data_IF_078163461996
#
_entry.id   IF_078163461996
#
_cell.length_a   1.000
_cell.length_b   1.000
_cell.length_c   1.000
_cell.angle_alpha   90.00
_cell.angle_beta   90.00
_cell.angle_gamma   90.00
#
_symmetry.space_group_name_H-M   'P 1'
#
loop_
_entity.id
_entity.type
_entity.pdbx_description
1 polymer ?
#
# COMPACT_ATOMS: atom_id res chain seq x y z
N UNK A 1 -2.87 1.16 -45.12
CA UNK A 1 -1.89 0.49 -43.98
C UNK A 1 -1.30 1.88 -43.25
N UNK A 2 -1.40 1.83 -42.72
CA UNK A 2 -0.87 2.93 -41.55
C UNK A 2 0.12 3.61 -41.67
N UNK A 3 0.56 4.78 -41.65
CA UNK A 3 1.53 5.57 -42.12
C UNK A 3 2.74 5.52 -40.71
N UNK A 4 3.95 5.36 -41.35
CA UNK A 4 5.44 5.50 -39.85
C UNK A 4 4.86 6.02 -38.08
N UNK A 5 4.76 7.60 -38.53
CA UNK A 5 4.43 7.83 -37.11
C UNK A 5 3.31 7.26 -36.45
N UNK A 6 2.52 6.73 -36.93
CA UNK A 6 1.27 6.30 -36.39
C UNK A 6 1.49 4.98 -35.74
N UNK A 7 2.27 4.14 -36.43
CA UNK A 7 2.46 2.73 -35.85
C UNK A 7 3.48 3.14 -34.34
N UNK A 8 4.96 3.95 -34.90
CA UNK A 8 5.06 4.07 -33.34
C UNK A 8 4.65 5.16 -32.07
N UNK A 9 3.88 5.81 -32.34
CA UNK A 9 2.59 6.38 -31.14
C UNK A 9 1.89 5.03 -30.44
N UNK A 10 1.49 4.19 -31.75
CA UNK A 10 0.39 3.26 -31.15
C UNK A 10 1.57 2.14 -30.18
N UNK A 11 2.92 1.62 -30.92
CA UNK A 11 4.12 0.74 -29.95
C UNK A 11 4.21 1.88 -28.56
N UNK A 12 4.15 2.63 -28.13
CA UNK A 12 4.53 3.58 -26.83
C UNK A 12 3.67 3.55 -26.01
N UNK A 13 2.32 4.34 -26.49
CA UNK A 13 0.75 3.88 -26.24
C UNK A 13 0.93 2.11 -25.33
N UNK A 14 1.17 1.13 -26.16
CA UNK A 14 1.11 -0.26 -25.84
C UNK A 14 1.92 -0.39 -24.35
N UNK A 15 3.20 0.37 -24.69
CA UNK A 15 4.30 0.18 -23.75
C UNK A 15 4.53 0.86 -22.67
N UNK A 16 2.94 1.81 -22.33
CA UNK A 16 2.92 2.93 -21.61
C UNK A 16 1.67 2.05 -20.60
N UNK A 17 0.66 1.63 -21.68
CA UNK A 17 -0.36 0.86 -21.16
C UNK A 17 0.57 -0.61 -19.99
N UNK A 18 1.53 -1.17 -20.32
CA UNK A 18 1.63 -2.29 -19.83
C UNK A 18 2.74 -2.21 -18.72
N UNK A 19 3.37 -0.92 -19.11
CA UNK A 19 4.11 -0.53 -17.62
C UNK A 19 3.05 0.40 -16.55
N UNK A 20 2.12 0.47 -16.84
CA UNK A 20 0.92 1.15 -16.25
C UNK A 20 0.13 -0.34 -15.27
N UNK A 21 0.00 -1.32 -16.16
CA UNK A 21 -0.43 -2.21 -16.14
C UNK A 21 0.50 -3.24 -14.70
N UNK A 22 2.17 -3.65 -15.19
CA UNK A 22 3.16 -3.69 -14.16
C UNK A 22 3.30 -3.10 -12.60
N UNK A 23 3.08 -1.89 -13.01
CA UNK A 23 3.68 -0.88 -11.90
C UNK A 23 2.51 -1.09 -10.98
N UNK A 24 1.40 -1.42 -11.45
CA UNK A 24 0.05 -1.72 -10.40
C UNK A 24 -0.24 -2.84 -10.02
N UNK A 25 0.86 -3.93 -10.02
CA UNK A 25 0.62 -4.90 -9.05
C UNK A 25 0.61 -4.91 -7.74
N UNK A 26 -0.66 -6.00 -6.88
CA UNK A 26 -0.80 -5.59 -5.57
C UNK A 26 -0.55 -7.24 -5.61
N UNK A 27 0.34 -7.27 -4.53
CA UNK A 27 1.38 -8.48 -4.14
C UNK A 27 0.26 -9.55 -3.47
N UNK A 28 0.24 -11.03 -3.56
CA UNK A 28 -0.68 -11.70 -2.49
C UNK A 28 -0.55 -11.35 -1.13
N UNK A 29 -0.87 -11.30 -0.27
CA UNK A 29 -0.55 -10.98 1.15
C UNK A 29 -1.43 -12.11 2.21
N UNK A 30 -0.65 -13.45 2.64
CA UNK A 30 -1.30 -14.39 3.64
C UNK A 30 -1.62 -14.13 5.35
N UNK A 31 -0.76 -13.01 4.95
CA UNK A 31 -1.11 -12.84 6.36
C UNK A 31 0.02 -12.99 7.54
N UNK A 32 1.38 -13.28 6.92
CA UNK A 32 2.84 -13.15 7.45
C UNK A 32 2.75 -12.18 8.53
N UNK A 33 3.70 -12.28 9.49
CA UNK A 33 3.88 -11.45 11.08
C UNK A 33 4.90 -10.63 10.47
N UNK A 34 5.09 -9.85 9.59
CA UNK A 34 5.70 -8.69 8.86
C UNK A 34 5.59 -7.58 8.79
N UNK A 35 5.85 -6.49 9.53
CA UNK A 35 5.59 -5.28 9.55
C UNK A 35 5.62 -4.58 8.11
N UNK A 36 6.62 -5.12 7.66
CA UNK A 36 7.36 -4.21 6.47
C UNK A 36 6.59 -4.77 5.20
N UNK A 37 6.40 -6.24 5.32
CA UNK A 37 5.42 -6.90 4.26
C UNK A 37 4.06 -5.55 4.41
N UNK A 38 3.35 -6.23 5.61
CA UNK A 38 2.34 -5.50 5.66
C UNK A 38 2.03 -3.91 5.17
N UNK A 39 2.77 -3.22 5.40
CA UNK A 39 3.27 -1.79 4.87
C UNK A 39 3.18 -1.86 3.10
N UNK A 40 4.22 -2.98 3.11
CA UNK A 40 4.06 -2.98 1.69
C UNK A 40 3.18 -2.87 0.70
N UNK A 41 2.40 -4.38 1.53
CA UNK A 41 1.14 -4.63 0.90
C UNK A 41 -0.11 -3.03 0.76
N UNK A 42 0.05 -2.71 1.84
CA UNK A 42 -1.00 -1.28 2.20
C UNK A 42 -0.68 -0.19 1.38
N UNK A 43 0.90 -0.16 0.90
CA UNK A 43 0.86 1.12 -0.06
C UNK A 43 0.70 0.62 -1.24
N UNK A 44 1.05 -0.41 -1.54
CA UNK A 44 0.84 -0.87 -3.11
C UNK A 44 -1.02 -0.97 -3.31
N UNK A 45 -2.04 -0.70 -2.71
CA UNK A 45 -3.50 -0.46 -2.44
C UNK A 45 -3.47 0.34 -2.87
N UNK A 46 -2.78 1.71 -2.03
CA UNK A 46 -3.10 2.84 -1.56
C UNK A 46 -2.41 3.47 -3.30
N UNK A 47 -1.39 3.17 -3.88
CA UNK A 47 -0.90 3.22 -5.13
C UNK A 47 -1.99 2.52 -6.35
N UNK A 48 -2.58 1.45 -6.18
CA UNK A 48 -3.99 1.00 -6.53
C UNK A 48 -5.08 2.04 -6.62
N UNK A 49 -5.67 2.38 -5.97
CA UNK A 49 -6.64 3.34 -5.10
C UNK A 49 -6.17 4.71 -6.32
N UNK A 50 -5.44 5.29 -5.46
CA UNK A 50 -4.92 7.15 -6.50
C UNK A 50 -4.62 6.59 -8.07
N UNK A 51 -4.40 5.83 -8.58
CA UNK A 51 -3.96 5.29 -9.90
C UNK A 51 -5.50 5.55 -10.92
N UNK A 52 -6.54 4.43 -9.54
CA UNK A 52 -7.87 3.70 -10.29
C UNK A 52 -8.80 5.57 -9.82
N UNK A 53 -8.40 5.99 -9.50
CA UNK A 53 -9.08 7.33 -8.34
C UNK A 53 -10.50 6.93 -8.02
N UNK A 54 -10.31 5.81 -7.01
CA UNK A 54 -10.98 5.47 -6.32
C UNK A 54 -11.47 6.09 -4.71
N UNK A 55 -12.56 7.07 -4.97
CA UNK A 55 -12.60 7.95 -3.85
C UNK A 55 -13.64 7.51 -2.86
N UNK A 56 -14.58 6.15 -2.85
CA UNK A 56 -15.08 5.83 -2.00
C UNK A 56 -14.57 5.20 -1.24
N UNK A 57 -14.67 5.23 0.43
CA UNK A 57 -14.07 3.89 1.70
C UNK A 57 -14.67 2.93 1.43
N UNK A 58 -15.95 2.30 1.10
CA UNK A 58 -16.46 1.13 0.60
C UNK A 58 -15.72 0.62 -0.48
N UNK A 59 -15.41 0.92 -1.72
CA UNK A 59 -14.20 0.97 -2.48
C UNK A 59 -13.24 0.57 -1.94
N UNK A 60 -12.49 1.60 -1.87
CA UNK A 60 -11.03 1.79 -0.79
C UNK A 60 -11.14 -0.17 -0.17
N UNK A 61 -11.88 -0.20 0.36
CA UNK A 61 -11.74 -1.10 1.42
C UNK A 61 -11.85 -2.33 0.88
N UNK A 62 -12.75 -2.91 -0.28
CA UNK A 62 -12.89 -4.07 -1.05
C UNK A 62 -11.34 -4.07 -1.81
N UNK A 63 -11.04 -2.75 -2.64
CA UNK A 63 -9.71 -3.04 -2.85
C UNK A 63 -8.21 -3.77 -1.87
N UNK A 64 -8.22 -3.52 -0.47
CA UNK A 64 -7.55 -3.71 0.41
C UNK A 64 -8.26 -5.38 0.65
N UNK A 65 -9.18 -5.98 0.65
CA UNK A 65 -9.35 -7.16 0.55
C UNK A 65 -8.94 -8.40 -0.72
N UNK A 66 -8.71 -7.73 -1.71
CA UNK A 66 -8.54 -7.98 -3.24
C UNK A 66 -7.34 -9.37 -3.28
N UNK A 67 -6.39 -9.13 -2.76
CA UNK A 67 -5.31 -9.78 -2.67
C UNK A 67 -4.63 -10.78 -1.34
N UNK A 68 -5.85 -10.62 -0.88
CA UNK A 68 -5.53 -11.02 0.63
C UNK A 68 -6.06 -12.71 0.58
N UNK A 69 -5.16 -13.50 1.16
CA UNK A 69 -5.22 -14.83 0.96
C UNK A 69 -5.30 -15.47 2.98
N UNK A 70 -5.60 -16.83 3.30
CA UNK A 70 -5.09 -17.70 4.13
C UNK A 70 -5.63 -16.92 5.60
N UNK A 71 -4.55 -16.51 6.71
CA UNK A 71 -5.33 -16.20 7.49
C UNK A 71 -5.33 -14.32 7.73
N UNK A 72 -5.06 -13.98 6.48
CA UNK A 72 -5.43 -12.56 6.20
C UNK A 72 -6.71 -12.66 5.63
N UNK A 73 -7.22 -12.93 4.94
CA UNK A 73 -8.85 -13.42 4.29
C UNK A 73 -9.35 -13.26 5.29
N UNK A 74 -9.39 -14.30 6.12
CA UNK A 74 -10.23 -14.76 7.43
C UNK A 74 -9.85 -13.43 8.19
N UNK A 75 -8.91 -12.90 8.54
CA UNK A 75 -9.01 -11.70 9.56
C UNK A 75 -9.67 -10.13 9.35
N UNK A 76 -9.48 -10.12 7.69
CA UNK A 76 -9.98 -8.68 6.87
C UNK A 76 -11.72 -8.94 7.39
N UNK A 77 -12.20 -10.46 6.54
CA UNK A 77 -13.45 -10.71 6.78
C UNK A 77 -14.47 -10.37 8.15
N UNK A 78 -13.79 -10.90 8.93
CA UNK A 78 -14.35 -10.72 10.59
C UNK A 78 -13.96 -9.11 11.46
N UNK A 79 -13.24 -8.56 10.85
CA UNK A 79 -12.76 -7.20 11.16
C UNK A 79 -12.78 -5.79 10.14
N UNK A 80 -13.82 -5.70 9.37
CA UNK A 80 -13.65 -5.29 7.84
C UNK A 80 -15.12 -4.42 9.07
N UNK A 81 -15.41 -3.06 9.69
CA UNK A 81 -16.19 -2.32 9.79
C UNK A 81 -16.62 -1.52 8.67
N UNK A 82 -18.06 -1.43 8.40
CA UNK A 82 -19.13 -0.70 7.50
C UNK A 82 -18.67 1.11 7.79
N UNK A 83 -18.60 0.95 9.16
CA UNK A 83 -18.70 2.60 9.47
C UNK A 83 -17.42 2.80 9.46
N UNK A 84 -15.89 2.23 9.67
CA UNK A 84 -14.85 2.69 9.81
C UNK A 84 -14.24 2.78 8.48
N UNK A 85 -13.25 4.34 8.61
CA UNK A 85 -12.67 4.53 6.93
C UNK A 85 -11.55 3.27 6.77
N UNK A 86 -11.32 4.03 4.96
CA UNK A 86 -9.98 2.84 4.42
C UNK A 86 -8.81 2.80 5.45
N UNK A 87 -8.34 4.22 5.91
CA UNK A 87 -7.40 4.74 6.68
C UNK A 87 -7.17 4.41 8.40
N UNK A 88 -7.95 4.28 8.49
CA UNK A 88 -8.68 3.53 10.28
C UNK A 88 -8.10 2.09 10.07
N UNK A 89 -8.78 0.79 8.83
CA UNK A 89 -8.81 -0.01 8.86
C UNK A 89 -7.36 -0.45 7.90
N UNK A 90 -6.84 0.53 7.49
CA UNK A 90 -5.28 0.04 7.19
C UNK A 90 -4.32 -0.23 8.28
N UNK A 91 -4.69 0.77 9.30
CA UNK A 91 -3.92 1.05 10.36
C UNK A 91 -4.19 -0.36 11.22
N UNK A 92 -5.25 -0.53 11.26
CA UNK A 92 -5.79 -1.73 12.04
C UNK A 92 -4.70 -3.26 11.33
N UNK A 93 -4.88 -3.19 9.99
CA UNK A 93 -4.12 -4.51 9.11
C UNK A 93 -3.08 -4.31 9.84
N UNK A 94 -2.34 -3.12 9.56
CA UNK A 94 -0.55 -3.23 9.67
C UNK A 94 -0.36 -3.71 10.91
N UNK A 95 -0.95 -2.96 12.05
CA UNK A 95 -1.12 -3.40 13.38
C UNK A 95 -1.22 -5.06 13.82
N UNK A 96 -2.16 -5.43 13.20
CA UNK A 96 -2.24 -7.03 13.43
C UNK A 96 -1.12 -7.93 12.62
N UNK A 97 -0.52 -7.59 11.84
CA UNK A 97 0.66 -7.92 11.15
C UNK A 97 1.88 -7.57 11.29
N UNK A 98 1.92 -6.85 12.49
CA UNK A 98 3.16 -6.32 12.92
C UNK A 98 3.97 -7.45 14.08
N UNK A 99 5.06 -7.87 14.30
CA UNK A 99 5.14 -8.81 15.57
C UNK A 99 5.15 -8.17 17.00
N UNK A 100 4.66 -8.38 17.81
CA UNK A 100 4.69 -7.46 19.37
C UNK A 100 6.10 -7.15 19.42
N UNK A 101 6.13 -6.20 19.56
CA UNK A 101 7.56 -5.48 20.08
C UNK A 101 8.43 -5.13 19.19
N UNK A 102 7.81 -4.87 17.60
CA UNK A 102 8.26 -3.88 16.57
C UNK A 102 8.23 -2.66 17.11
N UNK A 103 6.87 -2.15 17.41
CA UNK A 103 6.18 -0.72 17.33
C UNK A 103 7.54 0.25 18.28
N UNK A 104 8.16 -0.32 19.54
CA UNK A 104 9.02 0.33 20.67
C UNK A 104 10.45 1.08 19.93
N UNK A 105 11.02 -0.24 18.38
CA UNK A 105 11.67 0.07 17.91
C UNK A 105 11.83 1.05 17.03
N UNK A 106 11.07 1.71 16.38
CA UNK A 106 10.49 2.49 15.31
C UNK A 106 10.76 3.46 16.00
N UNK A 107 9.30 4.15 16.28
CA UNK A 107 9.06 5.52 17.40
C UNK A 107 10.39 5.80 17.76
N UNK A 108 10.87 4.79 18.65
CA UNK A 108 12.33 5.46 19.32
C UNK A 108 13.30 6.00 18.29
N UNK A 109 13.45 5.15 17.02
CA UNK A 109 14.64 5.43 16.30
C UNK A 109 14.12 7.13 15.29
N UNK A 110 12.86 6.95 15.22
CA UNK A 110 11.91 8.48 14.16
C UNK A 110 12.32 9.69 15.31
N UNK A 111 12.24 9.56 17.05
CA UNK A 111 12.19 10.60 18.02
C UNK A 111 13.91 10.57 18.29
N UNK A 112 14.96 9.84 18.01
CA UNK A 112 16.17 9.86 17.52
C UNK A 112 17.09 10.64 16.39
N UNK A 113 16.32 10.64 15.66
CA UNK A 113 16.28 11.28 14.49
C UNK A 113 16.11 12.75 14.43
N UNK A 114 15.20 12.78 14.85
CA UNK A 114 14.38 13.94 15.24
C UNK A 114 15.64 14.97 16.01
N UNK A 115 15.80 14.35 17.49
CA UNK A 115 16.75 15.34 18.65
C UNK A 115 18.19 15.36 17.74
N UNK A 116 18.89 14.62 17.21
CA UNK A 116 20.09 14.87 16.10
C UNK A 116 20.18 16.07 15.39
N UNK A 117 18.71 16.27 15.09
CA UNK A 117 18.44 17.45 13.74
C UNK A 117 18.57 18.90 14.67
N UNK A 118 18.18 18.59 15.51
CA UNK A 118 18.10 20.46 16.68
C UNK A 118 19.16 20.35 17.02
N UNK A 119 20.48 19.71 17.05
CA UNK A 119 21.62 20.48 17.95
C UNK A 119 22.87 20.34 17.03
N UNK A 120 23.06 20.69 15.94
CA UNK A 120 23.91 21.28 14.74
C UNK A 120 23.47 22.88 14.72
N UNK A 121 22.95 23.75 15.08
CA UNK A 121 23.09 25.22 14.61
C UNK A 121 23.03 25.65 16.21
N UNK A 122 23.61 25.48 16.97
CA UNK A 122 23.96 26.33 18.12
C UNK A 122 25.50 25.94 18.96
N UNK A 123 26.70 26.49 17.62
CA UNK A 123 27.51 26.77 18.27
C UNK A 123 27.95 28.10 17.23
#
# INVERSE_FOLDING_TARGET
MLAEPQRQAFVDAQREVTLTQNLIYIPVFKGRLNASEARVYVNKVRDFITIKNIVDDASKKIVLGIKLADQAATWFNDHRDVDETFDELADKFIRRFTPAGTETRNIQTYLTMKHTSYNRFTV
#
